data_IF_353845044875
#
_entry.id   IF_353845044875
#
_cell.length_a   1.000
_cell.length_b   1.000
_cell.length_c   1.000
_cell.angle_alpha   90.00
_cell.angle_beta   90.00
_cell.angle_gamma   90.00
#
_symmetry.space_group_name_H-M   'P 1'
#
loop_
_entity.id
_entity.type
_entity.pdbx_description
1 polymer ?
#
# COMPACT_ATOMS: atom_id res chain seq x y z
N UNK A 1 -22.48 -17.83 -0.52
CA UNK A 1 -21.55 -18.05 -1.51
C UNK A 1 -20.40 -18.41 -0.35
N UNK A 2 -20.05 -20.03 -0.48
CA UNK A 2 -18.97 -20.70 0.72
C UNK A 2 -17.37 -20.77 -0.53
N UNK A 3 -16.50 -20.51 0.09
CA UNK A 3 -15.09 -20.32 -1.08
C UNK A 3 -13.80 -21.39 -0.29
N UNK A 4 -14.45 -22.39 -1.16
CA UNK A 4 -13.75 -23.94 -0.57
C UNK A 4 -12.55 -24.07 -0.95
N UNK A 5 -11.78 -23.56 -2.44
CA UNK A 5 -11.22 -23.55 -2.88
C UNK A 5 -10.66 -22.77 -3.86
N UNK A 6 -9.49 -22.25 -3.85
CA UNK A 6 -8.71 -21.18 -4.27
C UNK A 6 -7.43 -22.52 -5.74
N UNK A 7 -7.35 -22.02 -6.76
CA UNK A 7 -6.94 -23.16 -7.89
C UNK A 7 -5.82 -22.02 -8.76
N UNK A 8 -4.29 -22.26 -8.96
CA UNK A 8 -3.76 -21.48 -9.80
C UNK A 8 -2.77 -22.58 -10.26
N UNK A 9 -2.49 -23.13 -11.49
CA UNK A 9 -1.39 -24.21 -11.83
C UNK A 9 -1.04 -24.85 -10.85
N UNK A 10 -0.12 -25.48 -9.95
CA UNK A 10 0.36 -25.76 -9.18
C UNK A 10 0.00 -25.31 -7.41
N UNK A 11 0.28 -24.27 -7.61
CA UNK A 11 -0.55 -23.61 -6.01
C UNK A 11 -1.61 -23.86 -5.69
N UNK A 12 -2.69 -24.42 -4.68
CA UNK A 12 -3.83 -24.53 -4.19
C UNK A 12 -3.87 -23.95 -2.87
N UNK A 13 -5.37 -22.83 -3.11
CA UNK A 13 -5.80 -22.62 -0.99
C UNK A 13 -6.35 -23.47 -1.02
N UNK A 14 -6.96 -24.28 -0.01
CA UNK A 14 -8.27 -24.42 0.51
C UNK A 14 -8.58 -24.45 1.63
N UNK A 15 -10.06 -23.82 1.89
CA UNK A 15 -10.42 -22.84 2.68
C UNK A 15 -11.87 -23.64 3.34
N UNK A 16 -11.77 -23.69 4.61
CA UNK A 16 -12.53 -24.09 5.48
C UNK A 16 -13.04 -22.89 6.79
N UNK A 17 -14.25 -23.49 7.12
CA UNK A 17 -14.79 -22.52 8.89
C UNK A 17 -14.24 -23.64 10.11
N UNK A 18 -14.23 -24.70 9.86
CA UNK A 18 -13.39 -25.75 10.78
C UNK A 18 -12.52 -26.31 10.95
N UNK A 19 -11.70 -26.42 11.81
CA UNK A 19 -10.53 -27.54 11.72
C UNK A 19 -10.61 -28.79 10.33
N UNK A 20 -12.05 -29.36 11.75
CA UNK A 20 -12.59 -31.00 11.36
C UNK A 20 -13.09 -30.98 9.77
N UNK A 21 -13.30 -29.91 9.11
CA UNK A 21 -13.67 -29.45 7.39
C UNK A 21 -12.14 -29.25 6.85
N UNK A 22 -11.50 -28.55 7.40
CA UNK A 22 -10.27 -28.35 6.74
C UNK A 22 -9.48 -30.10 6.23
N UNK A 23 -9.49 -30.33 7.70
CA UNK A 23 -8.90 -31.97 7.62
C UNK A 23 -9.32 -32.83 6.40
N UNK A 24 -10.65 -32.79 6.62
CA UNK A 24 -11.48 -33.53 5.56
C UNK A 24 -11.43 -33.59 4.26
N UNK A 25 -11.10 -31.85 4.24
CA UNK A 25 -10.75 -31.41 2.86
C UNK A 25 -9.26 -31.84 2.17
N UNK A 26 -8.52 -31.62 3.01
CA UNK A 26 -7.18 -31.95 3.24
C UNK A 26 -6.98 -33.17 2.83
N UNK A 27 -7.45 -34.52 3.14
CA UNK A 27 -7.84 -35.91 2.63
C UNK A 27 -8.09 -36.37 1.54
N UNK A 28 -8.78 -35.54 1.65
CA UNK A 28 -9.54 -35.70 0.17
C UNK A 28 -9.40 -35.16 -1.10
N UNK A 29 -8.26 -34.36 -0.88
CA UNK A 29 -7.62 -33.46 -2.03
C UNK A 29 -5.98 -34.70 -1.94
N UNK A 30 -6.03 -34.84 -0.54
CA UNK A 30 -4.78 -36.15 -0.77
C UNK A 30 -5.06 -37.47 -1.53
N UNK A 31 -5.98 -37.95 -1.51
CA UNK A 31 -6.46 -39.33 -2.27
C UNK A 31 -6.53 -38.72 -3.29
N UNK A 32 -7.17 -37.48 -4.01
CA UNK A 32 -7.21 -36.96 -5.28
C UNK A 32 -5.92 -37.22 -6.09
N UNK A 33 -4.84 -36.24 -5.36
CA UNK A 33 -3.47 -36.58 -5.57
C UNK A 33 -3.48 -37.72 -6.19
N UNK A 34 -3.41 -38.65 -4.82
CA UNK A 34 -2.43 -39.74 -5.62
C UNK A 34 -3.35 -40.70 -6.68
N UNK A 35 -4.43 -40.39 -6.93
CA UNK A 35 -5.34 -41.02 -8.02
C UNK A 35 -4.80 -40.26 -9.29
N UNK A 36 -4.51 -39.15 -9.10
CA UNK A 36 -3.37 -38.66 -10.59
C UNK A 36 -2.00 -38.47 -10.32
N UNK A 37 -1.44 -39.51 -9.76
CA UNK A 37 0.09 -39.53 -9.41
C UNK A 37 0.47 -38.34 -8.92
N UNK A 38 0.18 -37.19 -8.34
CA UNK A 38 0.32 -35.82 -8.04
C UNK A 38 1.06 -36.41 -6.51
N UNK A 39 2.21 -35.62 -5.94
CA UNK A 39 2.34 -35.69 -4.65
C UNK A 39 2.43 -34.14 -4.08
N UNK A 40 1.92 -34.16 -2.68
CA UNK A 40 1.31 -32.95 -1.99
C UNK A 40 2.86 -32.80 -1.19
N UNK A 41 3.57 -31.64 -1.84
CA UNK A 41 4.97 -31.02 -0.48
C UNK A 41 4.68 -30.81 0.90
N UNK A 42 4.62 -31.32 1.77
CA UNK A 42 4.26 -31.12 2.96
C UNK A 42 5.50 -30.12 3.44
N UNK A 43 6.37 -29.88 2.74
CA UNK A 43 7.79 -28.70 3.07
C UNK A 43 7.47 -27.62 2.82
N UNK A 44 6.10 -27.42 1.93
CA UNK A 44 6.04 -26.00 1.15
C UNK A 44 4.72 -25.99 1.73
N UNK A 45 3.27 -27.09 2.17
CA UNK A 45 2.30 -26.77 2.59
C UNK A 45 1.92 -26.46 3.86
N UNK A 46 1.57 -25.21 4.33
CA UNK A 46 1.22 -24.21 5.16
C UNK A 46 -0.46 -24.02 5.24
N UNK A 47 -0.34 -24.19 6.77
CA UNK A 47 -1.60 -24.14 7.86
C UNK A 47 -1.78 -22.61 8.30
N UNK A 48 -2.76 -21.61 7.79
CA UNK A 48 -3.00 -20.30 8.51
C UNK A 48 -4.50 -20.30 9.25
N UNK A 49 -4.66 -20.45 10.92
CA UNK A 49 -5.88 -20.04 11.22
C UNK A 49 -5.79 -18.49 11.39
N UNK A 50 -7.22 -18.10 11.00
CA UNK A 50 -8.24 -16.92 11.85
C UNK A 50 -8.88 -17.03 12.79
N UNK A 51 -8.78 -17.05 13.52
CA UNK A 51 -9.95 -17.20 14.80
C UNK A 51 -10.95 -16.26 14.50
N UNK A 52 -12.16 -16.24 14.83
CA UNK A 52 -13.40 -15.46 14.47
C UNK A 52 -12.97 -14.51 15.91
N UNK A 53 -13.62 -13.36 15.84
CA UNK A 53 -13.76 -11.80 16.31
C UNK A 53 -13.81 -12.37 18.02
N UNK A 54 -12.96 -12.04 19.03
CA UNK A 54 -13.44 -12.58 20.43
C UNK A 54 -12.83 -13.97 21.00
N UNK A 55 -12.44 -14.51 20.20
CA UNK A 55 -11.68 -15.95 20.00
C UNK A 55 -10.42 -15.95 20.54
N UNK A 56 -9.93 -16.51 21.12
CA UNK A 56 -8.27 -16.94 21.45
C UNK A 56 -7.74 -17.70 20.42
N UNK A 57 -6.89 -17.22 20.38
CA UNK A 57 -6.30 -18.21 19.14
C UNK A 57 -5.54 -19.57 19.41
N UNK A 58 -5.76 -20.45 18.78
CA UNK A 58 -5.34 -22.38 19.00
C UNK A 58 -4.82 -22.47 17.97
N UNK A 59 -3.82 -23.18 17.95
CA UNK A 59 -2.73 -23.41 16.85
C UNK A 59 -3.86 -24.68 16.04
N UNK A 60 -3.82 -24.64 14.96
CA UNK A 60 -4.27 -25.81 14.42
C UNK A 60 -3.49 -27.05 13.85
N UNK A 61 -3.91 -27.82 14.06
CA UNK A 61 -3.46 -29.26 14.04
C UNK A 61 -3.83 -30.36 12.66
N UNK A 62 -3.10 -30.10 11.47
CA UNK A 62 -3.64 -30.48 9.91
C UNK A 62 -2.51 -31.47 9.66
N UNK A 63 -2.88 -32.61 9.04
CA UNK A 63 -1.94 -33.37 8.20
C UNK A 63 -2.30 -33.83 7.15
N UNK A 64 -1.53 -34.22 6.62
CA UNK A 64 -1.18 -34.54 4.92
C UNK A 64 -0.90 -36.30 5.22
N UNK A 65 -1.33 -37.13 5.10
CA UNK A 65 -0.96 -38.80 4.67
C UNK A 65 0.39 -38.96 6.41
N UNK A 66 -0.46 -38.71 7.44
CA UNK A 66 0.03 -38.71 8.89
C UNK A 66 1.03 -37.57 9.31
N UNK A 67 1.47 -36.81 8.25
CA UNK A 67 2.51 -35.80 8.81
C UNK A 67 1.49 -34.13 9.17
N UNK A 68 2.69 -33.71 9.90
CA UNK A 68 1.68 -32.27 10.73
C UNK A 68 2.18 -31.27 9.46
N UNK A 69 1.58 -30.29 9.40
CA UNK A 69 1.34 -29.24 8.68
C UNK A 69 2.33 -28.48 9.46
N UNK A 70 2.78 -27.19 8.80
CA UNK A 70 2.79 -26.21 9.91
C UNK A 70 2.44 -25.06 9.94
N UNK A 71 2.04 -25.00 10.95
CA UNK A 71 0.88 -23.14 11.33
C UNK A 71 1.59 -21.94 11.16
N UNK A 72 1.32 -20.96 10.56
CA UNK A 72 1.84 -19.85 9.89
C UNK A 72 0.84 -18.68 10.06
N UNK A 73 1.37 -17.50 10.87
CA UNK A 73 1.03 -16.33 11.13
C UNK A 73 0.85 -15.71 9.28
N UNK A 74 1.74 -15.66 8.57
CA UNK A 74 1.86 -15.25 7.31
C UNK A 74 1.93 -16.32 6.19
N UNK A 75 1.53 -15.96 5.23
CA UNK A 75 0.67 -17.04 4.22
C UNK A 75 1.06 -15.98 2.66
N UNK A 76 1.87 -16.15 1.89
CA UNK A 76 2.13 -15.58 0.73
C UNK A 76 1.58 -16.71 -0.32
N UNK A 77 0.43 -15.99 -0.78
CA UNK A 77 -0.51 -16.51 -2.18
C UNK A 77 -0.30 -15.68 -3.33
N UNK A 78 0.09 -16.20 -4.54
CA UNK A 78 0.45 -15.34 -5.64
C UNK A 78 1.06 -14.73 -5.68
N UNK A 79 1.99 -13.95 -4.64
CA UNK A 79 2.86 -13.23 -4.58
C UNK A 79 2.11 -12.11 -3.90
N UNK A 80 1.64 -12.64 -3.27
CA UNK A 80 0.50 -11.43 -1.81
C UNK A 80 0.91 -12.15 -0.52
N UNK A 81 1.13 -11.06 0.19
CA UNK A 81 1.10 -11.88 1.88
C UNK A 81 -0.42 -11.63 1.84
N UNK A 82 -0.81 -13.06 2.77
CA UNK A 82 -2.28 -12.53 3.85
C UNK A 82 -1.27 -12.33 5.29
N UNK A 83 -1.74 -12.46 5.96
CA UNK A 83 -1.74 -11.96 7.13
C UNK A 83 -3.16 -12.39 8.31
N UNK A 84 -2.36 -13.50 9.21
CA UNK A 84 -3.37 -13.71 10.40
C UNK A 84 -4.44 -12.53 10.81
N UNK A 85 -3.66 -11.84 11.07
CA UNK A 85 -4.09 -10.08 11.17
C UNK A 85 -4.83 -9.78 10.25
N UNK A 86 -5.69 -8.85 10.32
CA UNK A 86 -6.53 -8.07 9.00
C UNK A 86 -5.62 -7.19 9.45
N UNK A 87 -4.19 -6.80 8.40
CA UNK A 87 -3.50 -5.70 8.27
C UNK A 87 -2.69 -5.81 7.05
N UNK A 88 -2.10 -5.15 6.47
CA UNK A 88 -1.54 -5.00 5.05
C UNK A 88 -0.25 -4.55 5.70
N UNK A 89 0.02 -4.29 6.77
CA UNK A 89 1.23 -3.75 7.44
C UNK A 89 2.50 -5.31 6.57
N UNK A 90 2.38 -5.81 6.70
CA UNK A 90 3.34 -6.81 6.42
C UNK A 90 3.83 -6.94 4.83
N UNK A 91 1.95 -6.81 3.88
CA UNK A 91 2.46 -6.93 2.43
C UNK A 91 2.94 -5.39 2.38
N UNK A 92 3.13 -4.10 2.45
CA UNK A 92 3.25 -2.89 2.40
C UNK A 92 5.27 -3.57 2.50
N UNK A 93 5.49 -4.06 3.84
CA UNK A 93 6.87 -3.94 3.77
C UNK A 93 7.65 -4.73 3.29
N UNK A 94 7.09 -6.06 2.38
CA UNK A 94 7.34 -6.89 1.42
C UNK A 94 7.29 -6.18 0.21
N UNK A 95 6.97 -5.21 -0.22
CA UNK A 95 7.01 -4.63 -1.02
C UNK A 95 7.86 -3.28 -1.28
N UNK A 96 8.13 -2.75 -0.34
CA UNK A 96 8.96 -1.83 -0.18
C UNK A 96 10.42 -2.86 -0.11
N UNK A 97 10.39 -3.89 0.28
CA UNK A 97 11.57 -4.94 0.66
C UNK A 97 12.25 -5.18 -0.87
N UNK A 98 10.68 -6.09 -1.52
CA UNK A 98 11.21 -6.63 -2.95
C UNK A 98 11.94 -5.53 -3.80
N UNK A 99 11.07 -4.21 -3.70
CA UNK A 99 11.64 -2.94 -5.24
C UNK A 99 13.01 -2.32 -4.43
N UNK A 100 12.95 -2.48 -3.61
CA UNK A 100 14.29 -1.98 -2.82
C UNK A 100 15.42 -3.38 -3.65
N UNK A 101 15.15 -4.17 -3.30
CA UNK A 101 16.45 -4.97 -3.58
C UNK A 101 16.34 -5.20 -5.34
N UNK A 102 15.16 -4.85 -5.87
CA UNK A 102 15.23 -4.54 -7.51
C UNK A 102 15.88 -3.74 -7.82
N UNK A 103 15.69 -1.98 -7.19
CA UNK A 103 16.58 -0.70 -7.26
C UNK A 103 17.83 -1.05 -7.40
N UNK A 104 18.32 -1.61 -6.24
CA UNK A 104 19.75 -2.06 -5.67
C UNK A 104 20.13 -2.70 -6.92
N UNK A 105 20.10 -3.89 -7.17
CA UNK A 105 20.58 -4.69 -8.31
C UNK A 105 20.42 -4.04 -9.69
N UNK A 106 19.74 -3.33 -10.01
CA UNK A 106 19.86 -2.33 -11.29
C UNK A 106 20.84 -0.81 -11.13
N UNK A 107 21.44 -1.05 -9.85
CA UNK A 107 21.92 0.26 -9.83
C UNK A 107 23.47 0.45 -10.85
N UNK A 108 24.40 -0.51 -10.79
CA UNK A 108 25.38 -0.49 -11.28
C UNK A 108 25.29 -0.25 -13.00
N UNK A 109 24.32 -1.40 -13.68
CA UNK A 109 23.65 -1.46 -14.76
C UNK A 109 23.17 -0.37 -15.47
N UNK A 110 22.07 0.06 -14.87
CA UNK A 110 21.00 1.40 -15.09
C UNK A 110 21.11 2.54 -14.49
N UNK A 111 21.38 2.70 -12.91
CA UNK A 111 21.14 3.64 -12.52
C UNK A 111 22.07 4.67 -12.64
N UNK A 112 23.78 4.44 -12.79
CA UNK A 112 24.74 4.92 -12.31
C UNK A 112 25.71 5.09 -13.91
N UNK A 113 25.17 4.02 -15.07
CA UNK A 113 25.57 4.35 -16.04
C UNK A 113 24.90 5.59 -16.80
N UNK A 114 26.65 6.00 -16.90
CA UNK A 114 25.97 7.59 -17.79
C UNK A 114 25.64 7.88 -19.05
N UNK A 115 25.93 6.77 -20.08
CA UNK A 115 25.34 6.29 -21.23
C UNK A 115 23.64 6.38 -21.30
N UNK A 116 23.04 6.06 -20.35
CA UNK A 116 21.53 6.36 -20.47
C UNK A 116 21.06 7.39 -19.84
N UNK A 117 20.29 7.91 -21.13
CA UNK A 117 19.37 9.17 -20.51
C UNK A 117 18.42 8.93 -18.80
N UNK A 118 18.07 9.94 -18.58
CA UNK A 118 17.36 10.03 -17.44
C UNK A 118 15.62 9.45 -17.58
N UNK A 119 15.01 9.99 -19.09
CA UNK A 119 13.96 9.56 -19.40
C UNK A 119 14.11 8.24 -19.54
N UNK A 120 14.89 7.59 -19.88
CA UNK A 120 14.93 5.96 -19.86
C UNK A 120 15.06 5.37 -18.44
N UNK A 121 15.69 5.82 -17.66
CA UNK A 121 16.20 5.39 -16.17
C UNK A 121 14.42 5.58 -15.65
N UNK A 122 13.96 6.44 -15.71
CA UNK A 122 12.53 6.72 -15.04
C UNK A 122 11.57 6.03 -15.82
N UNK A 123 11.50 5.64 -16.76
CA UNK A 123 10.73 4.49 -17.45
C UNK A 123 11.29 3.04 -16.94
N UNK A 124 12.54 2.01 -17.12
CA UNK A 124 12.88 1.49 -16.32
C UNK A 124 12.59 1.01 -15.03
N UNK A 125 12.69 2.52 -14.43
CA UNK A 125 11.79 2.80 -12.93
C UNK A 125 10.34 2.16 -12.94
N UNK A 126 9.39 3.18 -13.57
CA UNK A 126 8.31 2.54 -13.78
C UNK A 126 7.95 1.09 -14.07
N UNK A 127 8.34 0.77 -14.95
CA UNK A 127 8.08 -1.13 -15.85
C UNK A 127 8.84 -1.92 -14.47
N UNK A 128 9.92 -1.29 -13.63
CA UNK A 128 10.31 -2.53 -12.59
C UNK A 128 10.05 -2.25 -11.80
N UNK A 129 10.33 -1.32 -10.97
CA UNK A 129 10.54 -0.74 -9.37
C UNK A 129 9.24 -0.49 -8.81
N UNK A 130 8.39 0.24 -9.84
CA UNK A 130 7.24 1.18 -9.26
C UNK A 130 6.38 -0.33 -9.07
N UNK A 131 6.15 -1.10 -10.33
CA UNK A 131 5.50 -2.25 -10.71
C UNK A 131 5.16 -3.20 -9.52
N UNK A 132 6.37 -4.02 -9.16
CA UNK A 132 6.99 -4.47 -7.82
C UNK A 132 6.10 -4.02 -7.07
N UNK A 133 6.65 -2.24 -6.20
CA UNK A 133 6.09 -1.80 -5.12
C UNK A 133 4.51 -2.02 -5.03
N UNK A 134 4.12 -1.51 -6.21
CA UNK A 134 2.70 -0.89 -6.29
C UNK A 134 1.37 -2.60 -6.96
N UNK A 135 2.49 -3.47 -6.54
CA UNK A 135 1.61 -5.22 -7.30
C UNK A 135 0.77 -5.36 -5.95
N UNK A 136 -0.76 -5.87 -6.72
CA UNK A 136 -1.72 -5.58 -6.06
C UNK A 136 -2.69 -4.87 -5.36
N UNK A 137 -1.81 -3.71 -5.13
CA UNK A 137 -2.14 -2.39 -4.71
C UNK A 137 -4.06 -2.34 -5.07
N UNK A 138 -4.56 -2.71 -5.99
CA UNK A 138 -5.63 -2.95 -6.23
C UNK A 138 -6.98 -3.05 -5.87
N UNK A 139 -6.60 -4.08 -4.58
CA UNK A 139 -7.24 -4.74 -3.34
C UNK A 139 -6.81 -4.27 -1.76
N UNK A 140 -5.67 -3.28 -1.98
CA UNK A 140 -5.53 -3.09 -0.46
C UNK A 140 -6.44 -1.95 0.16
N UNK A 141 -6.61 -1.93 1.37
CA UNK A 141 -7.20 -1.00 2.16
C UNK A 141 -6.09 0.21 3.30
N UNK A 142 -5.41 0.77 2.09
CA UNK A 142 -4.03 1.52 3.04
C UNK A 142 -4.99 2.66 3.74
N UNK A 143 -4.09 2.23 5.17
CA UNK A 143 -4.13 3.49 5.88
C UNK A 143 -3.35 4.82 5.92
N UNK A 144 -3.10 5.95 6.48
CA UNK A 144 -2.12 6.84 5.84
C UNK A 144 -0.47 6.55 6.10
N UNK A 145 -0.31 5.91 6.76
CA UNK A 145 0.85 5.44 7.22
C UNK A 145 1.67 4.18 6.03
N UNK A 146 0.84 3.59 6.09
CA UNK A 146 1.08 2.62 4.32
C UNK A 146 1.17 3.89 3.32
N UNK A 147 0.92 4.57 2.97
CA UNK A 147 0.47 5.08 1.87
C UNK A 147 2.10 6.53 2.30
N UNK A 148 2.44 6.51 3.47
CA UNK A 148 3.69 7.43 3.58
C UNK A 148 4.73 6.44 3.94
N UNK A 149 4.64 5.62 3.60
CA UNK A 149 5.96 4.94 3.78
C UNK A 149 6.36 4.32 2.65
N UNK A 150 5.37 4.07 1.86
CA UNK A 150 5.37 3.68 -0.03
C UNK A 150 5.78 5.08 -0.59
N UNK A 151 5.20 6.25 -0.61
CA UNK A 151 6.04 7.25 -1.11
C UNK A 151 6.96 8.10 -0.86
N UNK A 152 7.65 7.54 0.71
CA UNK A 152 8.98 8.24 1.19
C UNK A 152 10.05 7.10 0.22
N UNK A 153 9.52 6.09 -0.23
CA UNK A 153 10.23 5.14 -0.78
C UNK A 153 10.80 5.29 -1.98
N UNK A 154 8.89 5.67 -2.81
CA UNK A 154 9.39 6.40 -3.86
C UNK A 154 10.38 7.44 -4.00
N UNK A 155 9.80 8.58 -3.59
CA UNK A 155 11.00 9.74 -3.77
C UNK A 155 12.00 9.68 -3.19
N UNK A 156 12.23 8.91 -2.44
CA UNK A 156 14.38 8.41 -2.48
C UNK A 156 14.64 7.42 -3.69
N UNK A 157 13.58 7.09 -4.02
CA UNK A 157 14.45 6.16 -5.33
C UNK A 157 14.56 7.53 -6.70
N UNK A 158 13.56 8.26 -6.96
CA UNK A 158 13.12 9.46 -7.89
C UNK A 158 14.43 10.20 -7.09
N UNK A 159 14.59 11.07 -6.38
CA UNK A 159 15.63 12.30 -5.86
C UNK A 159 16.85 11.27 -6.68
N UNK A 160 17.49 9.70 -6.24
CA UNK A 160 18.42 9.19 -6.67
C UNK A 160 18.60 9.46 -8.05
N UNK A 161 17.76 9.12 -8.78
CA UNK A 161 17.69 8.89 -10.08
C UNK A 161 17.72 10.32 -10.56
N UNK A 162 17.15 11.32 -10.41
CA UNK A 162 17.48 12.91 -10.70
C UNK A 162 19.00 13.23 -10.05
N UNK A 163 19.53 12.81 -9.49
CA UNK A 163 20.66 13.23 -8.71
C UNK A 163 20.47 14.58 -7.75
N UNK A 164 19.39 14.58 -7.12
CA UNK A 164 18.63 15.49 -6.24
C UNK A 164 19.08 14.79 -4.38
N UNK A 165 20.32 15.68 -4.13
CA UNK A 165 20.77 15.64 -2.93
C UNK A 165 19.85 16.26 -1.80
N UNK A 166 19.90 16.40 -0.57
CA UNK A 166 19.09 16.80 0.56
C UNK A 166 19.67 18.00 0.97
N UNK A 167 20.66 18.79 0.05
CA UNK A 167 21.33 20.38 0.39
C UNK A 167 20.54 20.95 -0.33
N UNK A 168 19.83 20.06 -1.16
CA UNK A 168 19.45 20.85 -2.68
C UNK A 168 18.25 21.78 -1.83
N UNK A 169 17.50 21.43 -0.87
CA UNK A 169 16.50 21.55 -0.41
C UNK A 169 15.25 21.96 -1.80
N UNK A 170 14.99 20.65 -2.55
CA UNK A 170 13.84 20.78 -3.39
C UNK A 170 12.76 19.53 -2.96
N UNK A 171 11.67 20.40 -2.79
CA UNK A 171 10.53 19.93 -2.22
C UNK A 171 10.02 18.72 -2.82
N UNK A 172 9.53 17.91 -2.49
CA UNK A 172 8.36 16.48 -2.88
C UNK A 172 7.75 16.16 -4.75
N UNK A 173 7.01 17.42 -4.66
CA UNK A 173 6.20 18.03 -5.61
C UNK A 173 6.61 18.15 -6.68
N UNK A 174 7.98 18.92 -6.51
CA UNK A 174 9.46 19.86 -7.48
C UNK A 174 9.62 18.07 -8.22
N UNK A 175 9.88 17.09 -7.31
CA UNK A 175 10.57 16.07 -7.54
C UNK A 175 9.52 15.38 -8.45
N UNK A 176 8.47 15.12 -7.96
CA UNK A 176 7.36 14.34 -9.27
C UNK A 176 7.53 14.98 -9.88
N UNK A 177 7.33 16.23 -10.35
CA UNK A 177 7.17 17.43 -11.53
C UNK A 177 8.31 16.94 -12.44
N UNK A 178 9.55 17.21 -11.66
CA UNK A 178 10.70 16.79 -12.67
C UNK A 178 10.82 15.22 -13.16
N UNK A 179 9.71 14.39 -12.74
CA UNK A 179 10.17 12.84 -12.65
C UNK A 179 9.20 12.50 -13.96
N UNK A 180 8.29 13.51 -13.77
CA UNK A 180 6.57 13.05 -14.62
C UNK A 180 5.91 11.78 -14.06
N UNK A 181 5.38 12.08 -12.47
CA UNK A 181 4.95 11.21 -11.45
C UNK A 181 3.94 11.75 -10.55
N UNK A 182 3.07 10.91 -10.87
CA UNK A 182 2.34 11.23 -10.07
C UNK A 182 2.23 9.99 -8.19
N UNK A 183 1.89 11.08 -7.56
CA UNK A 183 1.82 10.89 -6.07
C UNK A 183 1.48 9.29 -6.26
N UNK A 184 2.45 8.51 -4.79
CA UNK A 184 1.69 7.12 -4.79
C UNK A 184 -0.14 7.11 -4.10
N UNK A 185 -0.43 7.87 -3.97
CA UNK A 185 -1.67 8.09 -3.43
C UNK A 185 -2.70 8.33 -4.71
N UNK A 186 -2.38 8.64 -5.47
CA UNK A 186 -2.86 8.69 -7.13
C UNK A 186 -3.24 7.66 -7.78
N UNK A 187 -1.47 7.06 -7.58
CA UNK A 187 -0.92 5.44 -8.24
C UNK A 187 -2.32 4.35 -7.63
N UNK A 188 -1.82 4.26 -6.55
CA UNK A 188 -3.27 3.35 -5.79
C UNK A 188 -4.40 3.47 -6.28
N UNK A 189 -4.63 4.60 -6.17
CA UNK A 189 -6.45 5.30 -6.40
C UNK A 189 -6.64 4.94 -7.81
N UNK A 190 -5.88 5.13 -8.38
CA UNK A 190 -6.03 4.74 -10.02
C UNK A 190 -6.49 3.20 -10.30
N UNK A 191 -5.29 2.67 -9.41
CA UNK A 191 -5.27 1.21 -9.43
C UNK A 191 -6.71 0.31 -9.38
N UNK A 192 -6.80 0.93 -7.96
CA UNK A 192 -8.47 0.32 -7.38
C UNK A 192 -9.13 0.84 -7.91
N UNK A 193 -9.65 2.33 -8.44
CA UNK A 193 -10.75 2.61 -9.36
C UNK A 193 -10.90 1.88 -10.86
N UNK A 194 -9.50 1.40 -12.20
CA UNK A 194 -9.83 0.21 -12.51
C UNK A 194 -9.86 -1.02 -12.45
N UNK A 195 -9.68 -1.23 -11.41
CA UNK A 195 -10.14 -2.81 -10.77
C UNK A 195 -11.90 -2.74 -10.39
N UNK A 196 -12.25 -1.62 -9.59
CA UNK A 196 -12.89 -1.62 -9.24
C UNK A 196 -14.50 -1.50 -10.84
N UNK A 197 -14.08 -1.35 -11.76
CA UNK A 197 -14.44 -1.08 -13.00
C UNK A 197 -14.48 -1.96 -13.61
N UNK A 198 -13.55 -3.20 -13.48
CA UNK A 198 -13.43 -4.37 -14.27
C UNK A 198 -14.59 -5.34 -13.10
N UNK A 199 -13.94 -5.11 -12.05
CA UNK A 199 -15.14 -6.07 -11.37
C UNK A 199 -16.35 -5.97 -11.71
N UNK A 200 -17.19 -4.49 -11.82
CA UNK A 200 -18.40 -4.29 -12.00
C UNK A 200 -18.71 -5.02 -13.15
N UNK A 201 -18.16 -4.95 -14.55
CA UNK A 201 -18.60 -5.56 -15.42
C UNK A 201 -18.12 -6.94 -15.56
N UNK A 202 -17.85 -7.65 -14.56
CA UNK A 202 -18.12 -9.23 -14.33
C UNK A 202 -19.48 -9.97 -14.08
N UNK A 203 -19.72 -11.06 -14.70
CA UNK A 203 -20.77 -11.53 -14.30
C UNK A 203 -20.82 -11.90 -13.24
N UNK A 204 -22.47 -11.80 -12.68
CA UNK A 204 -22.78 -11.75 -11.03
C UNK A 204 -22.35 -13.01 -10.45
N UNK A 205 -22.22 -13.98 -11.03
CA UNK A 205 -21.58 -15.34 -10.66
C UNK A 205 -19.79 -15.09 -10.42
N UNK A 206 -19.61 -14.09 -10.76
CA UNK A 206 -18.12 -14.06 -10.54
C UNK A 206 -17.65 -13.60 -8.66
N UNK A 207 -16.92 -14.43 -8.36
CA UNK A 207 -16.23 -14.47 -6.92
C UNK A 207 -16.13 -13.08 -6.86
N UNK A 208 -14.98 -12.53 -7.40
CA UNK A 208 -14.55 -10.77 -7.08
C UNK A 208 -15.69 -9.81 -6.62
N UNK A 209 -16.97 -10.29 -7.77
CA UNK A 209 -18.14 -9.43 -8.34
C UNK A 209 -19.23 -9.80 -7.16
N UNK A 210 -19.09 -10.91 -6.18
CA UNK A 210 -19.83 -11.50 -5.43
C UNK A 210 -19.67 -10.73 -4.00
N UNK A 211 -17.86 -10.66 -3.97
CA UNK A 211 -17.65 -9.82 -2.90
C UNK A 211 -17.65 -8.41 -2.76
N UNK A 212 -17.24 -7.83 -3.77
CA UNK A 212 -17.27 -5.93 -3.61
C UNK A 212 -18.67 -5.71 -3.89
N UNK A 213 -19.85 -6.74 -3.89
CA UNK A 213 -20.97 -6.25 -3.71
C UNK A 213 -21.86 -6.78 -2.52
N UNK A 214 -21.80 -7.84 -2.14
CA UNK A 214 -22.25 -8.93 -1.08
C UNK A 214 -21.89 -8.61 0.54
N UNK A 215 -22.96 -8.41 1.32
CA UNK A 215 -22.90 -7.86 2.67
C UNK A 215 -23.38 -9.58 3.47
N UNK A 216 -22.72 -9.69 4.38
CA UNK A 216 -23.21 -10.50 5.73
C UNK A 216 -24.47 -11.24 5.64
N UNK A 217 -24.46 -12.14 5.48
CA UNK A 217 -25.54 -12.86 5.92
C UNK A 217 -26.10 -12.76 6.88
N UNK A 218 -25.40 -13.15 8.05
CA UNK A 218 -25.37 -12.74 9.65
C UNK A 218 -24.45 -12.51 10.46
N UNK A 219 -24.63 -11.84 10.81
CA UNK A 219 -23.84 -11.18 12.11
C UNK A 219 -23.61 -9.93 12.00
N UNK A 220 -22.77 -9.15 13.06
CA UNK A 220 -22.50 -7.21 13.14
C UNK A 220 -21.09 -7.61 12.80
N UNK A 221 -20.27 -6.72 11.91
CA UNK A 221 -18.61 -6.42 12.64
C UNK A 221 -18.45 -6.02 13.57
N UNK A 222 -17.21 -6.38 14.43
CA UNK A 222 -16.53 -6.86 15.67
C UNK A 222 -16.14 -5.17 16.00
N UNK A 223 -17.00 -4.82 16.85
CA UNK A 223 -16.10 -3.35 18.28
C UNK A 223 -14.52 -4.11 17.71
N UNK A 224 -13.62 -2.94 17.46
CA UNK A 224 -12.46 -2.69 17.38
C UNK A 224 -11.72 -3.80 15.94
N UNK A 225 -12.39 -4.03 15.19
CA UNK A 225 -12.37 -4.71 14.14
C UNK A 225 -11.13 -3.53 13.29
N UNK A 226 -11.23 -3.89 12.14
CA UNK A 226 -10.64 -3.12 11.02
C UNK A 226 -11.48 -1.83 10.51
N UNK A 227 -10.96 -0.59 10.98
CA UNK A 227 -11.96 0.98 11.14
C UNK A 227 -12.12 0.99 9.34
N UNK A 228 -11.81 0.31 7.91
CA UNK A 228 -11.60 0.53 7.24
C UNK A 228 -11.67 -0.16 6.50
N UNK A 229 -13.28 -0.51 5.24
CA UNK A 229 -13.53 -1.38 4.52
C UNK A 229 -13.24 -0.98 2.93
N UNK A 230 -13.12 -1.83 2.33
CA UNK A 230 -12.31 -1.66 0.94
C UNK A 230 -13.53 -0.90 -0.07
N UNK A 231 -14.76 -0.80 -0.13
CA UNK A 231 -15.86 0.03 -0.06
C UNK A 231 -15.34 1.13 0.52
N UNK A 232 -15.43 1.62 1.51
CA UNK A 232 -15.13 3.07 2.41
C UNK A 232 -14.17 3.72 1.52
N UNK A 233 -12.91 2.94 1.41
CA UNK A 233 -11.76 3.39 0.56
C UNK A 233 -12.14 3.70 -0.57
N UNK A 234 -12.69 2.93 -1.58
CA UNK A 234 -13.54 3.25 -2.68
C UNK A 234 -14.17 4.41 -2.52
N UNK A 235 -15.52 4.54 -2.30
CA UNK A 235 -16.44 6.01 -2.18
C UNK A 235 -14.79 6.97 -2.15
N UNK A 236 -14.05 7.00 -1.27
CA UNK A 236 -13.20 8.27 -1.11
C UNK A 236 -12.54 8.48 -1.90
N UNK A 237 -12.05 7.34 -2.75
CA UNK A 237 -11.12 7.28 -4.43
C UNK A 237 -11.96 8.28 -5.14
N UNK A 238 -13.32 8.05 -5.05
CA UNK A 238 -14.23 8.30 -6.69
C UNK A 238 -14.23 9.72 -5.57
N UNK A 239 -14.79 10.03 -4.95
CA UNK A 239 -14.98 11.51 -3.97
C UNK A 239 -13.81 12.15 -4.64
N UNK A 240 -12.31 11.94 -4.43
CA UNK A 240 -11.50 12.74 -4.77
C UNK A 240 -11.28 12.62 -6.25
N UNK A 241 -11.10 12.00 -6.74
CA UNK A 241 -11.40 11.92 -8.58
C UNK A 241 -12.90 12.60 -8.98
N UNK A 242 -13.41 12.89 -8.47
CA UNK A 242 -14.66 13.36 -8.66
C UNK A 242 -15.79 12.82 -9.48
N UNK A 243 -15.86 11.20 -8.98
CA UNK A 243 -16.92 10.32 -9.58
C UNK A 243 -18.08 10.20 -8.30
N UNK A 244 -19.15 10.45 -9.04
CA UNK A 244 -20.01 10.36 -8.49
C UNK A 244 -20.20 8.79 -7.41
N UNK A 245 -19.92 8.31 -6.45
CA UNK A 245 -20.15 6.99 -5.83
C UNK A 245 -21.47 6.47 -6.22
N UNK A 246 -22.67 7.21 -6.54
CA UNK A 246 -23.82 6.38 -6.23
C UNK A 246 -24.04 6.01 -7.96
N UNK A 247 -23.80 6.30 -9.24
CA UNK A 247 -23.48 6.35 -9.99
C UNK A 247 -22.34 5.75 -11.32
N UNK A 248 -21.51 5.39 -10.39
CA UNK A 248 -20.35 4.72 -10.54
C UNK A 248 -20.59 3.19 -11.98
N UNK A 249 -21.38 3.13 -11.47
CA UNK A 249 -21.69 1.65 -12.12
C UNK A 249 -21.55 1.84 -12.95
N UNK A 250 -22.67 2.86 -13.66
CA UNK A 250 -23.12 3.27 -15.01
C UNK A 250 -22.23 3.69 -15.78
N UNK A 251 -21.41 4.34 -15.22
CA UNK A 251 -20.14 5.28 -15.61
C UNK A 251 -18.95 3.56 -15.98
N UNK A 252 -18.98 2.60 -15.34
CA UNK A 252 -17.92 2.24 -15.24
C UNK A 252 -18.74 0.49 -16.26
N UNK A 253 -19.65 0.82 -16.79
CA UNK A 253 -20.09 -0.18 -17.70
C UNK A 253 -19.84 0.00 -18.94
N UNK A 254 -19.44 1.27 -19.13
CA UNK A 254 -18.62 1.56 -20.54
C UNK A 254 -16.92 1.70 -20.58
N UNK A 255 -16.31 0.89 -20.61
CA UNK A 255 -14.85 1.02 -20.85
C UNK A 255 -14.20 2.38 -20.80
N UNK A 256 -14.47 2.98 -21.94
CA UNK A 256 -13.51 4.10 -22.57
C UNK A 256 -13.75 5.14 -21.58
N UNK A 257 -15.26 5.09 -21.30
CA UNK A 257 -15.77 6.51 -20.05
C UNK A 257 -15.18 6.46 -19.35
N UNK A 258 -14.82 5.25 -18.49
CA UNK A 258 -14.43 5.08 -17.38
C UNK A 258 -13.13 5.09 -17.20
N UNK A 259 -12.31 4.79 -17.97
CA UNK A 259 -11.08 5.20 -18.34
C UNK A 259 -10.71 6.50 -18.52
N UNK A 260 -11.92 7.45 -19.18
CA UNK A 260 -11.49 8.73 -19.17
C UNK A 260 -11.79 9.65 -17.70
N UNK A 261 -12.32 9.00 -17.33
CA UNK A 261 -12.90 9.69 -15.76
C UNK A 261 -12.05 9.48 -14.77
N UNK A 262 -11.55 8.51 -14.61
CA UNK A 262 -10.45 7.80 -14.11
C UNK A 262 -9.15 8.67 -14.25
N UNK A 263 -8.80 9.10 -15.61
CA UNK A 263 -7.67 9.77 -15.81
C UNK A 263 -7.90 11.14 -15.34
N UNK A 264 -9.02 11.62 -15.95
CA UNK A 264 -9.18 13.15 -15.68
C UNK A 264 -8.97 13.27 -13.88
N UNK A 265 -9.97 12.70 -12.97
CA UNK A 265 -9.88 12.91 -12.08
C UNK A 265 -8.84 12.60 -11.15
N UNK A 266 -7.86 11.92 -11.46
CA UNK A 266 -6.40 11.23 -11.39
C UNK A 266 -5.77 13.00 -11.72
N UNK A 267 -5.85 13.72 -12.53
CA UNK A 267 -5.06 14.90 -12.92
C UNK A 267 -5.30 16.02 -12.18
N UNK A 268 -6.69 15.78 -11.91
CA UNK A 268 -7.42 17.00 -10.91
C UNK A 268 -7.39 16.57 -9.47
N UNK A 269 -7.08 15.60 -8.85
CA UNK A 269 -6.33 15.15 -7.64
C UNK A 269 -5.38 15.63 -8.05
N UNK A 270 -4.18 15.63 -7.92
CA UNK A 270 -3.05 16.04 -8.31
C UNK A 270 -2.93 17.31 -8.30
N UNK A 271 -3.50 18.30 -8.96
CA UNK A 271 -3.69 19.63 -9.38
C UNK A 271 -3.92 20.03 -7.61
N UNK A 272 -5.22 19.70 -7.30
CA UNK A 272 -5.46 20.15 -6.10
C UNK A 272 -4.51 19.71 -4.80
N UNK A 273 -4.01 19.05 -5.26
CA UNK A 273 -3.05 18.47 -3.76
C UNK A 273 -1.97 19.36 -4.29
N UNK A 274 -0.76 19.33 -5.18
CA UNK A 274 0.00 20.70 -5.47
C UNK A 274 -0.61 21.99 -4.85
N UNK A 275 -1.85 22.06 -5.25
CA UNK A 275 -2.20 23.81 -4.85
C UNK A 275 -2.34 23.41 -3.49
N UNK A 276 -2.96 22.69 -2.61
CA UNK A 276 -2.81 22.83 -1.29
C UNK A 276 -1.26 22.78 -0.63
N UNK A 277 -0.62 22.00 -1.21
CA UNK A 277 0.75 21.94 -0.55
C UNK A 277 1.63 23.04 -1.00
N UNK A 278 1.33 24.12 -2.08
CA UNK A 278 2.00 25.21 -2.29
C UNK A 278 1.72 26.09 -1.36
N UNK A 279 0.08 26.58 -0.88
CA UNK A 279 -0.90 27.07 -0.03
C UNK A 279 -0.30 26.86 0.80
N UNK A 280 -0.27 25.65 1.80
CA UNK A 280 0.22 25.46 3.32
C UNK A 280 1.87 25.90 3.56
N UNK A 281 2.56 25.74 2.41
CA UNK A 281 4.09 26.03 1.94
C UNK A 281 3.79 27.74 2.75
N UNK A 282 3.35 28.21 1.63
CA UNK A 282 2.94 29.84 1.63
C UNK A 282 2.84 29.91 3.02
N UNK A 283 1.70 29.66 3.81
CA UNK A 283 1.13 29.59 4.90
C UNK A 283 2.21 29.74 6.38
N UNK A 284 3.10 28.61 5.90
CA UNK A 284 3.83 28.15 6.81
C UNK A 284 5.68 29.53 6.82
N UNK A 285 5.72 30.45 5.46
CA UNK A 285 6.61 30.79 5.10
C UNK A 285 5.53 32.34 6.37
N UNK A 286 4.55 32.61 5.72
CA UNK A 286 4.28 34.01 6.66
C UNK A 286 4.29 33.79 8.00
N UNK A 287 3.51 32.80 8.93
CA UNK A 287 3.86 32.40 10.34
C UNK A 287 5.45 33.17 10.49
N UNK A 288 6.35 32.57 9.56
CA UNK A 288 7.73 32.48 10.56
C UNK A 288 7.93 33.34 10.05
N UNK A 289 7.92 35.12 9.24
CA UNK A 289 7.84 36.25 8.94
C UNK A 289 7.41 36.82 9.95
N UNK A 290 6.22 36.82 10.42
CA UNK A 290 5.06 37.31 11.39
C UNK A 290 5.62 37.03 12.92
N UNK A 291 6.43 35.66 13.12
CA UNK A 291 6.99 35.52 14.58
C UNK A 291 8.43 36.25 14.66
N UNK A 292 9.05 36.46 13.79
CA UNK A 292 9.99 37.11 13.64
C UNK A 292 9.66 38.86 14.62
N UNK A 293 8.40 39.34 14.50
CA UNK A 293 8.30 40.52 14.80
C UNK A 293 7.54 40.59 16.07
N UNK A 294 7.34 39.95 16.95
CA UNK A 294 6.39 40.08 17.41
C UNK A 294 6.36 39.12 18.92
N UNK A 295 8.02 38.58 18.97
CA UNK A 295 8.16 37.61 20.62
C UNK A 295 9.15 38.77 21.48
N UNK A 296 9.34 39.40 22.29
CA UNK A 296 10.48 40.04 23.08
C UNK A 296 11.40 38.30 23.14
N UNK A 297 12.72 38.71 21.91
CA UNK A 297 13.30 37.98 22.42
C UNK A 297 14.21 37.61 23.61
N UNK A 298 14.36 36.24 24.09
CA UNK A 298 15.61 36.09 24.80
C UNK A 298 16.95 36.39 24.58
N UNK A 299 17.71 37.44 25.63
CA UNK A 299 18.82 37.69 24.75
C UNK A 299 19.54 37.63 25.69
N UNK A 300 20.63 37.20 24.75
CA UNK A 300 22.22 36.21 25.42
C UNK A 300 22.67 37.56 26.60
N UNK A 301 23.01 37.25 28.30
CA UNK A 301 23.63 38.30 28.62
C UNK A 301 25.20 38.60 28.34
N UNK A 302 25.67 37.56 27.97
CA UNK A 302 26.92 37.52 27.41
C UNK A 302 27.54 38.36 26.55
N UNK A 303 26.83 38.02 25.38
CA UNK A 303 27.15 38.50 23.78
C UNK A 303 25.59 38.92 23.05
N UNK A 304 24.73 39.42 23.47
CA UNK A 304 23.34 40.14 23.31
C UNK A 304 22.68 39.61 22.10
N UNK A 305 23.10 38.10 21.86
CA UNK A 305 22.52 37.25 20.28
C UNK A 305 21.03 36.98 21.60
N UNK A 306 20.18 37.21 20.11
CA UNK A 306 18.57 37.06 20.25
C UNK A 306 18.47 35.77 20.41
N UNK A 307 17.78 35.01 21.28
CA UNK A 307 17.23 33.87 21.01
C UNK A 307 15.50 33.78 20.93
N UNK A 308 14.71 32.86 19.75
CA UNK A 308 13.82 32.74 20.07
C UNK A 308 12.40 31.69 21.09
N UNK A 309 13.36 31.24 21.42
CA UNK A 309 12.97 30.46 22.98
C UNK A 309 13.91 30.42 23.83
N UNK A 310 13.55 30.31 25.28
CA UNK A 310 14.34 30.04 26.71
C UNK A 310 15.03 29.02 26.30
N UNK A 311 14.84 27.71 25.59
CA UNK A 311 15.89 26.65 25.83
C UNK A 311 16.83 26.90 24.27
N UNK A 312 16.45 27.95 23.77
CA UNK A 312 17.40 28.24 22.63
C UNK A 312 18.97 29.23 23.48
N UNK A 313 18.24 30.14 24.33
CA UNK A 313 18.79 31.00 25.27
C UNK A 313 19.84 29.80 26.02
N UNK A 314 19.32 28.89 26.72
CA UNK A 314 20.40 27.75 27.57
C UNK A 314 21.32 26.78 27.16
N UNK A 315 20.61 26.74 25.62
CA UNK A 315 21.72 25.95 24.90
C UNK A 315 22.92 26.77 24.32
N UNK A 316 22.49 28.28 23.62
CA UNK A 316 23.70 28.93 23.43
C UNK A 316 24.19 29.39 24.21
N UNK A 317 23.89 29.90 26.15
CA UNK A 317 24.54 30.48 27.15
C UNK A 317 25.54 28.79 27.07
N UNK A 318 25.38 27.31 27.21
CA UNK A 318 26.77 26.70 27.41
C UNK A 318 27.84 26.34 26.50
N UNK A 319 27.63 27.21 24.99
CA UNK A 319 28.61 27.71 24.18
C UNK A 319 29.45 28.44 24.50
N UNK A 320 29.03 29.45 25.88
CA UNK A 320 30.09 30.37 26.34
C UNK A 320 30.88 29.71 27.45
N UNK A 321 30.57 28.80 27.83
CA UNK A 321 31.53 27.93 28.20
C UNK A 321 32.61 26.63 28.62
N UNK A 322 32.38 26.77 27.16
CA UNK A 322 33.75 26.01 26.66
C UNK A 322 34.81 26.91 26.02
#
# INVERSE_FOLDING_TARGET
TVIRDLLFADDCALNASREQDMQHLVDRFAAACDNFGLTISTTKTEVMHQPAPGIPYHEPCITVKGQQLRAVENFTYLGSNLARTPSIDIEVQNRISKASSAFGRLRERVWDRRGIRTKTKLKVYSAVILTTLLYACETWTPYRRHLRQLHSFHLRCLRALLHIRWQDRIPDTEVLQRAGFSTITTLVRKAQLRWAGHVARMPDHRIPKQLLFGELAEGKRSVGGQKKRFKDSLKTSMKDFKINPESWEQCAAERSTWRSAISQGALTAEDQRLAHAIHKRLERKSRGASAQHTAPGFICPECGKSCRARIGLISHLRSHKT
#
